data_IF_741053952384
#
_entry.id   IF_741053952384
#
_cell.length_a   1.000
_cell.length_b   1.000
_cell.length_c   1.000
_cell.angle_alpha   90.00
_cell.angle_beta   90.00
_cell.angle_gamma   90.00
#
_symmetry.space_group_name_H-M   'P 1'
#
loop_
_entity.id
_entity.type
_entity.pdbx_description
1 polymer ?
#
# COMPACT_ATOMS: atom_id res chain seq x y z
N UNK A 1 9.89 36.10 -0.07
CA UNK A 1 9.13 35.60 -0.72
C UNK A 1 8.25 34.86 -0.29
N UNK A 2 7.22 34.91 -0.57
CA UNK A 2 5.90 33.82 0.06
C UNK A 2 6.01 32.59 -0.42
N UNK A 3 6.15 31.48 0.62
CA UNK A 3 6.10 30.41 -0.10
C UNK A 3 4.90 29.75 -0.21
N UNK A 4 4.30 29.68 -1.12
CA UNK A 4 3.08 29.16 -1.54
C UNK A 4 3.23 27.61 -0.66
N UNK A 5 2.14 27.47 0.15
CA UNK A 5 2.40 26.26 1.46
C UNK A 5 1.59 25.05 0.67
N UNK A 6 1.55 23.95 0.79
CA UNK A 6 1.24 22.52 -0.14
C UNK A 6 -0.42 22.95 -0.33
N UNK A 7 -0.41 22.53 -2.28
CA UNK A 7 -2.23 22.50 -2.18
C UNK A 7 -2.41 21.00 -1.42
N UNK A 8 -4.00 21.50 -0.93
CA UNK A 8 -4.79 20.55 -0.05
C UNK A 8 -4.47 18.78 -0.78
N UNK A 9 -4.70 19.12 -2.11
CA UNK A 9 -4.11 17.44 -2.79
C UNK A 9 -2.79 16.79 -2.39
N UNK A 10 -2.22 17.82 -2.05
CA UNK A 10 -0.62 16.99 -1.69
C UNK A 10 -0.21 16.42 -0.57
N UNK A 11 -1.43 17.01 0.75
CA UNK A 11 -1.64 16.75 2.19
C UNK A 11 -1.83 14.96 2.05
N UNK A 12 -2.83 14.68 1.48
CA UNK A 12 -3.97 13.12 0.79
C UNK A 12 -2.61 11.81 0.03
N UNK A 13 -1.93 12.60 -0.16
CA UNK A 13 -0.97 11.22 -1.15
C UNK A 13 0.59 10.89 -0.39
N UNK A 14 0.78 10.17 -0.42
CA UNK A 14 1.86 9.40 -0.19
C UNK A 14 3.42 9.91 -0.77
N UNK A 15 4.48 10.47 -0.37
CA UNK A 15 5.57 10.59 -0.44
C UNK A 15 6.74 9.97 -0.03
N UNK A 16 7.88 9.64 -1.11
CA UNK A 16 8.76 9.29 -1.38
C UNK A 16 10.07 10.58 -0.35
N UNK A 17 10.71 10.11 0.52
CA UNK A 17 11.76 10.86 1.23
C UNK A 17 12.74 10.11 0.98
N UNK A 18 14.02 11.11 0.74
CA UNK A 18 15.66 10.73 0.78
C UNK A 18 16.01 10.83 2.30
N UNK A 19 16.28 9.70 3.12
CA UNK A 19 17.09 9.92 4.41
C UNK A 19 18.17 10.15 4.21
N UNK A 20 19.29 10.61 4.01
CA UNK A 20 20.68 10.77 3.85
C UNK A 20 21.40 10.42 5.23
N UNK A 21 21.15 10.13 6.09
CA UNK A 21 21.67 9.50 7.13
C UNK A 21 21.55 7.66 6.95
N UNK A 22 20.38 6.93 6.55
CA UNK A 22 20.35 6.10 6.17
C UNK A 22 20.96 5.73 4.63
N UNK A 23 20.76 6.74 3.67
CA UNK A 23 21.25 6.27 2.32
C UNK A 23 19.94 5.57 1.90
N UNK A 24 18.90 5.69 2.13
CA UNK A 24 17.59 5.08 1.65
C UNK A 24 16.23 5.84 1.52
N UNK A 25 15.64 5.23 0.57
CA UNK A 25 14.04 6.27 0.14
C UNK A 25 12.68 5.59 1.55
N UNK A 26 12.23 6.47 2.30
CA UNK A 26 11.75 6.22 3.07
C UNK A 26 10.05 6.89 2.77
N UNK A 27 9.23 6.17 2.98
CA UNK A 27 7.45 5.96 2.48
C UNK A 27 6.95 7.04 3.57
N UNK A 28 6.37 8.19 2.95
CA UNK A 28 5.54 9.12 4.40
C UNK A 28 4.21 8.88 3.70
N UNK A 29 3.03 8.37 4.31
CA UNK A 29 1.60 8.29 4.02
C UNK A 29 0.79 9.16 5.19
N UNK A 30 0.44 10.13 4.80
CA UNK A 30 0.02 11.02 6.28
C UNK A 30 -1.69 10.35 6.38
N UNK A 31 -2.57 9.55 5.80
CA UNK A 31 -3.57 9.09 5.91
C UNK A 31 -3.45 8.48 6.79
N UNK A 32 -2.45 7.13 7.11
CA UNK A 32 -2.07 6.40 7.76
C UNK A 32 -1.65 6.11 9.26
N UNK A 33 -0.99 7.70 9.07
CA UNK A 33 -0.64 7.67 10.71
C UNK A 33 -1.13 8.02 12.10
N UNK A 34 -2.58 7.34 11.85
CA UNK A 34 -3.57 7.69 12.85
C UNK A 34 -4.62 6.60 13.55
N UNK A 35 -4.19 5.08 13.05
CA UNK A 35 -4.93 3.95 13.56
C UNK A 35 -4.43 3.74 14.69
N UNK A 36 -5.13 3.93 15.95
CA UNK A 36 -4.34 3.01 17.22
C UNK A 36 -4.20 1.59 17.33
N UNK A 37 -4.74 0.88 16.49
CA UNK A 37 -5.18 -0.38 16.14
C UNK A 37 -3.65 -1.39 16.04
N UNK A 38 -2.30 -0.52 15.17
CA UNK A 38 -0.92 -0.79 14.62
C UNK A 38 -0.12 -1.26 15.73
N UNK A 39 -0.12 -1.14 16.92
CA UNK A 39 0.46 -1.29 17.73
C UNK A 39 0.23 -2.16 18.84
N UNK A 40 -1.16 -2.93 18.45
CA UNK A 40 -1.74 -4.16 18.96
C UNK A 40 -0.82 -5.46 18.80
N UNK A 41 0.11 -6.03 20.02
CA UNK A 41 0.69 -7.11 19.70
C UNK A 41 0.21 -8.33 19.90
N UNK A 42 -1.32 -8.33 20.15
CA UNK A 42 -1.82 -9.38 20.45
C UNK A 42 -2.14 -10.22 19.19
N UNK A 43 -1.42 -11.54 19.23
CA UNK A 43 -1.72 -12.51 18.59
C UNK A 43 -3.16 -12.64 17.99
N UNK A 44 -3.26 -12.96 17.05
CA UNK A 44 -4.93 -12.67 16.58
C UNK A 44 -5.32 -14.08 17.10
N UNK A 45 -7.08 -14.36 17.96
CA UNK A 45 -7.37 -15.43 18.42
C UNK A 45 -7.62 -16.49 17.09
N UNK A 46 -6.70 -17.39 16.40
CA UNK A 46 -6.91 -17.98 15.30
C UNK A 46 -8.34 -18.52 14.90
N UNK A 47 -9.60 -18.04 14.96
CA UNK A 47 -10.96 -18.03 14.86
C UNK A 47 -11.14 -17.00 13.66
N UNK A 48 -10.57 -16.96 12.81
CA UNK A 48 -11.17 -15.80 11.42
C UNK A 48 -12.10 -16.98 11.58
N UNK A 49 -13.64 -16.00 11.38
CA UNK A 49 -14.51 -16.06 10.54
C UNK A 49 -14.27 -16.01 9.18
N UNK A 50 -14.20 -17.42 8.48
CA UNK A 50 -13.58 -17.77 7.04
C UNK A 50 -15.09 -16.91 6.07
N UNK A 51 -16.04 -17.11 6.61
CA UNK A 51 -17.37 -16.18 5.83
C UNK A 51 -16.81 -14.70 5.90
N UNK A 52 -15.71 -14.21 6.51
CA UNK A 52 -15.72 -13.16 6.34
C UNK A 52 -14.61 -12.29 6.07
N UNK A 53 -13.54 -13.51 5.51
CA UNK A 53 -12.26 -13.31 4.68
C UNK A 53 -12.30 -12.63 3.73
N UNK A 54 -11.72 -11.36 2.90
CA UNK A 54 -11.97 -11.16 1.93
C UNK A 54 -10.74 -11.70 0.67
N UNK A 55 -9.58 -12.44 1.19
CA UNK A 55 -8.99 -13.38 0.62
C UNK A 55 -9.17 -15.05 0.62
N UNK A 56 -10.15 -15.31 1.10
CA UNK A 56 -10.62 -16.73 0.35
C UNK A 56 -10.78 -16.69 -1.04
N UNK A 57 -10.93 -18.37 -1.37
CA UNK A 57 -11.14 -18.32 -2.73
C UNK A 57 -12.30 -18.42 -3.35
N UNK A 58 -13.09 -18.98 -2.01
CA UNK A 58 -14.35 -18.45 -2.49
C UNK A 58 -15.09 -16.93 -2.61
N UNK A 59 -14.02 -16.03 -2.43
CA UNK A 59 -14.88 -14.82 -2.21
C UNK A 59 -13.94 -13.57 -3.47
N UNK A 60 -13.42 -14.90 -4.10
CA UNK A 60 -12.38 -14.14 -5.11
C UNK A 60 -12.81 -12.83 -5.72
N UNK A 61 -14.39 -12.88 -6.44
CA UNK A 61 -14.74 -11.60 -7.14
C UNK A 61 -14.95 -10.20 -6.37
N UNK A 62 -14.57 -10.17 -5.15
CA UNK A 62 -14.78 -9.19 -3.88
C UNK A 62 -13.61 -8.35 -3.95
N UNK A 63 -12.14 -8.97 -4.10
CA UNK A 63 -11.09 -8.65 -4.22
C UNK A 63 -10.60 -7.60 -5.07
N UNK A 64 -11.03 -7.56 -6.20
CA UNK A 64 -10.99 -6.50 -7.32
C UNK A 64 -10.25 -6.96 -8.58
N UNK A 65 -9.40 -6.01 -9.27
CA UNK A 65 -8.90 -6.85 -10.29
C UNK A 65 -7.78 -7.72 -10.30
N UNK A 66 -7.60 -9.17 -10.46
CA UNK A 66 -6.95 -9.54 -10.33
C UNK A 66 -5.68 -9.47 -11.52
N UNK A 67 -4.70 -9.61 -10.76
CA UNK A 67 -3.38 -9.14 -11.52
C UNK A 67 -2.81 -10.82 -11.73
N UNK A 68 -2.70 -11.44 -11.03
CA UNK A 68 -2.14 -12.70 -11.11
C UNK A 68 -2.62 -13.54 -10.56
N UNK A 69 -2.90 -15.02 -11.02
CA UNK A 69 -3.50 -16.20 -10.44
C UNK A 69 -2.99 -17.51 -10.78
N UNK A 70 -1.96 -18.03 -9.86
CA UNK A 70 -1.09 -18.96 -10.13
C UNK A 70 -1.64 -20.85 -9.59
N UNK A 71 -2.41 -21.42 -10.70
CA UNK A 71 -2.96 -22.71 -9.98
C UNK A 71 -2.23 -23.70 -10.06
N UNK A 72 -2.28 -24.51 -9.43
CA UNK A 72 -0.77 -26.22 -9.53
C UNK A 72 -2.12 -27.07 -10.61
N UNK A 73 -1.24 -27.21 -11.64
CA UNK A 73 -1.86 -28.36 -12.65
C UNK A 73 -2.58 -29.87 -11.91
N UNK A 74 -3.99 -29.78 -12.16
CA UNK A 74 -4.89 -30.49 -11.78
C UNK A 74 -5.42 -30.06 -10.45
N UNK A 75 -5.25 -28.98 -10.23
CA UNK A 75 -6.52 -28.36 -8.89
C UNK A 75 -7.22 -27.03 -9.72
N UNK A 76 -8.64 -27.30 -8.97
CA UNK A 76 -9.60 -26.41 -9.15
C UNK A 76 -9.50 -24.73 -8.25
N UNK A 77 -8.48 -24.53 -7.45
CA UNK A 77 -8.38 -23.40 -6.69
C UNK A 77 -6.54 -23.30 -6.94
N UNK A 78 -6.45 -21.51 -6.72
CA UNK A 78 -5.64 -21.19 -7.13
C UNK A 78 -4.36 -20.94 -5.69
N UNK A 79 -3.16 -21.20 -6.15
CA UNK A 79 -2.07 -21.39 -4.86
C UNK A 79 -1.42 -20.34 -4.49
N UNK A 80 -1.46 -19.10 -5.52
CA UNK A 80 -1.22 -17.81 -5.18
C UNK A 80 -1.84 -16.90 -6.18
N UNK A 81 -2.25 -16.32 -5.45
CA UNK A 81 -3.08 -14.62 -6.36
C UNK A 81 -2.43 -13.86 -5.74
N UNK A 82 -2.34 -12.41 -6.69
CA UNK A 82 -1.94 -11.16 -6.51
C UNK A 82 -3.15 -10.33 -7.15
N UNK A 83 -3.33 -9.44 -5.96
CA UNK A 83 -4.41 -8.16 -6.27
C UNK A 83 -4.21 -7.35 -6.24
N UNK A 84 -4.25 -5.65 -6.33
CA UNK A 84 -4.28 -4.52 -6.15
C UNK A 84 -4.58 -4.12 -4.35
N UNK A 85 -3.52 -3.27 -4.02
CA UNK A 85 -4.38 -3.08 -2.33
C UNK A 85 -5.53 -2.32 -2.32
N UNK A 86 -6.33 -2.57 -1.52
CA UNK A 86 -7.54 -1.33 -1.80
C UNK A 86 -7.54 -0.01 -0.58
N UNK A 87 -6.33 -0.04 -0.41
CA UNK A 87 -6.31 0.55 0.05
C UNK A 87 -4.47 1.37 0.05
N UNK A 88 -4.41 1.48 -1.06
CA UNK A 88 -2.60 1.40 -1.29
C UNK A 88 -1.90 2.20 -0.92
N UNK A 89 -0.62 2.59 0.08
CA UNK A 89 0.21 3.14 0.26
C UNK A 89 0.72 3.93 -1.04
N UNK A 90 0.72 3.56 -2.01
CA UNK A 90 1.22 4.06 -3.46
C UNK A 90 0.12 4.28 -4.78
N UNK A 91 0.61 4.85 -5.34
CA UNK A 91 -0.92 4.61 -6.54
C UNK A 91 0.59 4.63 -8.16
N UNK A 92 -0.47 4.23 -8.82
CA UNK A 92 0.45 3.98 -10.15
C UNK A 92 0.27 4.98 -11.21
N UNK A 93 -0.84 5.71 -10.87
CA UNK A 93 -0.99 7.29 -11.33
C UNK A 93 -0.85 8.61 -10.97
N UNK A 94 0.26 8.81 -11.99
CA UNK A 94 0.64 10.17 -11.39
C UNK A 94 2.07 10.45 -11.62
N UNK A 95 2.84 11.46 -11.60
CA UNK A 95 3.83 12.13 -11.77
C UNK A 95 4.50 12.36 -10.65
N UNK A 96 6.64 11.50 -11.05
CA UNK A 96 7.34 11.49 -9.85
C UNK A 96 7.29 12.99 -9.14
N UNK A 97 7.37 13.86 -9.52
CA UNK A 97 7.87 15.68 -9.28
C UNK A 97 8.44 15.45 -8.00
N UNK A 98 10.05 15.37 -8.69
CA UNK A 98 10.80 15.80 -7.47
C UNK A 98 10.88 17.16 -7.10
N UNK A 99 11.46 17.56 -5.85
CA UNK A 99 11.05 18.34 -4.96
C UNK A 99 12.38 18.48 -4.06
N UNK A 100 12.88 19.68 -3.66
CA UNK A 100 14.15 19.80 -2.91
C UNK A 100 12.80 20.05 -1.28
N UNK A 101 12.98 19.57 -0.34
CA UNK A 101 12.60 20.24 0.88
C UNK A 101 13.61 20.16 2.07
N UNK A 102 14.29 21.68 2.17
CA UNK A 102 15.57 21.48 3.14
C UNK A 102 16.52 20.84 2.69
N UNK A 103 16.65 19.63 3.56
CA UNK A 103 17.67 18.55 3.26
C UNK A 103 17.47 17.08 2.58
N UNK A 104 16.27 17.50 2.63
CA UNK A 104 16.15 15.95 2.00
C UNK A 104 15.17 16.10 0.33
N UNK A 105 15.46 14.99 -0.11
CA UNK A 105 14.72 15.22 -1.65
C UNK A 105 13.69 14.30 -1.42
N UNK A 106 12.31 14.88 -2.34
CA UNK A 106 10.91 14.04 -2.60
C UNK A 106 10.44 13.86 -3.39
N UNK A 107 9.63 12.86 -3.94
CA UNK A 107 8.99 12.53 -4.88
C UNK A 107 7.54 12.26 -4.21
N UNK A 108 7.23 12.68 -5.29
CA UNK A 108 5.35 11.96 -5.09
C UNK A 108 5.02 9.92 -5.32
N UNK A 109 4.34 9.73 -4.39
CA UNK A 109 4.10 8.42 -3.93
C UNK A 109 3.81 7.30 -4.66
N UNK A 110 4.20 7.50 -6.32
CA UNK A 110 4.02 7.21 -7.59
C UNK A 110 4.59 5.49 -7.45
N UNK A 111 3.77 4.42 -7.70
CA UNK A 111 4.00 2.69 -7.51
C UNK A 111 3.38 1.89 -7.42
N UNK A 112 3.34 0.73 -7.64
CA UNK A 112 2.22 -0.46 -7.34
C UNK A 112 2.23 -0.70 -5.91
N UNK A 113 1.39 -1.10 -5.22
CA UNK A 113 1.33 -1.30 -3.81
C UNK A 113 0.14 -2.77 -3.93
N UNK A 114 0.51 -4.22 -3.93
CA UNK A 114 0.14 -5.38 -4.18
C UNK A 114 -0.06 -6.28 -2.90
N UNK A 115 -1.21 -7.16 -3.01
CA UNK A 115 -1.23 -8.16 -1.81
C UNK A 115 -0.64 -9.29 -2.76
N UNK A 116 -0.13 -10.26 -1.99
CA UNK A 116 0.32 -11.90 -2.41
C UNK A 116 -0.57 -12.47 -1.24
N UNK A 117 -0.96 -13.25 -2.11
CA UNK A 117 -2.09 -14.35 -0.91
C UNK A 117 -1.36 -15.87 -1.17
N UNK A 118 -0.86 -16.33 -0.39
CA UNK A 118 -0.83 -17.74 -0.12
C UNK A 118 -1.62 -18.50 0.62
#
# INVERSE_FOLDING_TARGET
MRGEGPRLKEIFMSEFRWDPLHGSWVIIDPERGRQPQEFQTGQPDGKTDVRACPFCPEKADSAGQQLLNLARPGQDHWQVRVVPNRTPVLRVEGNLDPRGRGLYDCLNGVGAHEIVIE
#
